data_IF_084284376838
#
_entry.id   IF_084284376838
#
_cell.length_a   1.000
_cell.length_b   1.000
_cell.length_c   1.000
_cell.angle_alpha   90.00
_cell.angle_beta   90.00
_cell.angle_gamma   90.00
#
_symmetry.space_group_name_H-M   'P 1'
#
loop_
_entity.id
_entity.type
_entity.pdbx_description
1 polymer ?
#
# COMPACT_ATOMS: atom_id res chain seq x y z
N UNK A 1 5.57 12.37 6.52
CA UNK A 1 5.78 11.00 6.74
C UNK A 1 6.70 10.72 6.88
N UNK A 2 7.77 9.60 7.44
CA UNK A 2 8.68 8.63 6.99
C UNK A 2 8.19 7.22 6.35
N UNK A 3 8.40 6.87 5.04
CA UNK A 3 8.08 5.71 4.18
C UNK A 3 8.02 4.38 5.61
N UNK A 4 8.92 4.33 6.37
CA UNK A 4 9.22 3.39 7.30
C UNK A 4 7.97 3.09 8.38
N UNK A 5 7.28 4.25 8.31
CA UNK A 5 6.56 4.57 9.60
C UNK A 5 5.04 4.33 8.76
N UNK A 6 4.92 4.85 7.42
CA UNK A 6 4.04 4.15 6.62
C UNK A 6 3.33 2.58 6.61
N UNK A 7 4.63 2.01 6.12
CA UNK A 7 4.02 0.98 5.52
C UNK A 7 3.90 0.05 6.93
N UNK A 8 5.04 0.51 8.34
CA UNK A 8 4.61 0.25 9.56
C UNK A 8 2.72 0.36 10.03
N UNK A 9 2.32 1.04 9.50
CA UNK A 9 0.98 1.81 10.22
C UNK A 9 -0.09 0.56 9.06
N UNK A 10 0.46 0.13 8.04
CA UNK A 10 -0.53 -0.25 6.79
C UNK A 10 0.17 -1.98 7.60
N UNK A 11 0.66 -2.30 7.66
CA UNK A 11 1.34 -3.85 8.53
C UNK A 11 0.43 -3.61 9.36
N UNK A 12 0.39 -3.32 10.60
CA UNK A 12 -0.27 -3.15 11.65
C UNK A 12 -1.85 -2.87 11.57
N UNK A 13 -2.34 -2.14 11.05
CA UNK A 13 -3.88 -2.02 10.86
C UNK A 13 -4.45 -3.01 10.22
N UNK A 14 -4.09 -3.60 9.02
CA UNK A 14 -4.66 -5.24 7.92
C UNK A 14 -4.03 -6.16 8.70
N UNK A 15 -3.38 -6.10 9.94
CA UNK A 15 -2.80 -7.41 10.53
C UNK A 15 -1.99 -8.41 9.67
N UNK A 16 -1.30 -7.58 8.91
CA UNK A 16 -0.55 -7.78 7.87
C UNK A 16 0.84 -8.87 7.81
N UNK A 17 1.51 -10.04 7.75
CA UNK A 17 2.74 -10.13 7.83
C UNK A 17 3.37 -9.99 6.80
N UNK A 18 4.55 -9.49 7.39
CA UNK A 18 6.29 -8.90 6.35
C UNK A 18 6.72 -10.00 5.73
N UNK A 19 6.46 -11.68 6.20
CA UNK A 19 6.88 -12.18 5.02
C UNK A 19 5.87 -12.85 3.95
N UNK A 20 4.79 -12.34 4.32
CA UNK A 20 3.37 -12.98 3.20
C UNK A 20 3.74 -12.02 2.36
N UNK A 21 3.93 -10.55 2.81
CA UNK A 21 4.41 -9.36 1.84
C UNK A 21 5.27 -9.37 1.13
N UNK A 22 6.62 -9.85 1.61
CA UNK A 22 7.68 -10.21 1.17
C UNK A 22 7.06 -11.32 -0.32
N UNK A 23 6.74 -12.67 -0.12
CA UNK A 23 6.30 -13.72 -0.90
C UNK A 23 5.24 -12.41 -1.91
N UNK A 24 4.22 -12.00 -1.55
CA UNK A 24 3.32 -11.48 -2.41
C UNK A 24 4.03 -10.39 -3.40
N UNK A 25 5.31 -9.88 -3.01
CA UNK A 25 5.54 -8.73 -3.52
C UNK A 25 6.73 -9.38 -4.61
N UNK A 26 7.23 -10.54 -4.45
CA UNK A 26 8.88 -10.78 -5.01
C UNK A 26 10.15 -10.11 -4.73
N UNK A 27 9.67 -9.76 -3.13
CA UNK A 27 10.77 -8.59 -3.06
C UNK A 27 11.32 -9.71 -1.67
N UNK A 28 12.55 -9.65 -1.60
CA UNK A 28 13.43 -10.61 -0.32
C UNK A 28 12.89 -9.91 0.73
N UNK A 29 12.94 -10.97 1.91
CA UNK A 29 12.27 -10.40 3.44
C UNK A 29 13.46 -9.44 3.80
N UNK A 30 14.32 -9.80 4.15
CA UNK A 30 15.83 -8.48 4.35
C UNK A 30 15.31 -7.19 3.70
N UNK A 31 14.67 -6.79 2.03
CA UNK A 31 14.36 -5.70 1.86
C UNK A 31 13.35 -5.57 2.69
N UNK A 32 12.14 -6.24 2.52
CA UNK A 32 10.93 -5.83 3.02
C UNK A 32 11.20 -5.38 4.63
N UNK A 33 12.48 -6.04 5.39
CA UNK A 33 12.60 -5.80 6.57
C UNK A 33 13.15 -3.71 6.57
N UNK A 34 14.39 -4.15 6.12
CA UNK A 34 14.52 -2.71 5.76
C UNK A 34 13.88 -1.22 5.28
N UNK A 35 12.82 -1.66 4.59
CA UNK A 35 11.98 -0.71 4.27
C UNK A 35 11.25 -0.51 5.74
N UNK A 36 11.21 -1.44 6.84
CA UNK A 36 10.06 -1.14 7.83
C UNK A 36 10.90 -0.54 8.67
N UNK A 37 12.45 -0.69 8.93
CA UNK A 37 12.59 0.06 9.95
C UNK A 37 13.23 1.54 9.39
N UNK A 38 13.04 1.69 7.90
CA UNK A 38 13.78 2.83 7.50
C UNK A 38 14.94 2.90 7.03
N UNK A 39 15.88 1.77 7.10
CA UNK A 39 17.13 1.50 6.84
C UNK A 39 17.34 1.45 5.30
N UNK A 40 16.03 1.66 4.18
CA UNK A 40 15.95 1.70 2.92
C UNK A 40 14.84 2.27 2.75
N UNK A 41 14.79 3.15 1.28
CA UNK A 41 13.45 3.43 0.79
C UNK A 41 13.47 3.17 -0.57
N UNK A 42 12.19 2.03 -0.82
CA UNK A 42 11.90 1.83 -2.11
C UNK A 42 12.61 2.73 -3.65
N UNK A 43 12.99 2.28 -4.62
CA UNK A 43 12.73 3.06 -5.45
C UNK A 43 11.27 2.53 -5.94
N UNK A 44 11.40 3.14 -7.47
CA UNK A 44 10.38 2.79 -8.53
C UNK A 44 9.24 1.68 -8.45
N UNK A 45 10.63 1.08 -8.93
CA UNK A 45 10.13 -0.44 -9.03
C UNK A 45 9.58 -1.47 -7.65
N UNK A 46 10.50 -1.28 -6.94
CA UNK A 46 10.80 -2.11 -6.21
C UNK A 46 8.76 -1.46 -5.01
N UNK A 47 8.81 -0.10 -5.20
CA UNK A 47 7.13 0.13 -4.96
C UNK A 47 6.53 -0.42 -5.55
N UNK A 48 6.32 -0.36 -6.86
CA UNK A 48 5.32 -1.03 -7.21
C UNK A 48 5.26 -2.19 -7.54
N UNK A 49 5.86 -3.34 -7.16
CA UNK A 49 6.12 -4.32 -6.24
C UNK A 49 5.74 -4.92 -5.22
N UNK A 50 6.15 -3.90 -4.13
CA UNK A 50 5.36 -4.02 -2.60
C UNK A 50 4.49 -3.58 -2.78
N UNK A 51 3.70 -2.58 -3.38
CA UNK A 51 2.41 -2.17 -3.47
C UNK A 51 1.15 -3.12 -3.96
N UNK A 52 2.09 -4.04 -4.96
CA UNK A 52 0.94 -5.50 -5.32
C UNK A 52 1.18 -6.38 -4.51
N UNK A 53 2.22 -6.59 -3.58
CA UNK A 53 2.21 -7.75 -2.06
C UNK A 53 0.98 -6.95 -1.40
N UNK A 54 1.26 -5.97 -0.90
CA UNK A 54 0.48 -5.60 -0.12
C UNK A 54 -1.12 -5.17 -0.36
N UNK A 55 -1.40 -5.10 -1.56
CA UNK A 55 -3.13 -5.35 -2.44
C UNK A 55 -3.55 -6.65 -2.04
N UNK A 56 -2.26 -7.68 -2.27
CA UNK A 56 -2.56 -9.30 -2.72
C UNK A 56 -2.88 -9.70 -1.21
N UNK A 57 -2.00 -9.11 -0.29
CA UNK A 57 -1.67 -9.95 1.24
C UNK A 57 -3.25 -9.02 1.83
N UNK A 58 -3.21 -8.15 1.49
CA UNK A 58 -4.69 -7.46 1.53
C UNK A 58 -6.22 -8.15 1.53
N UNK A 59 -6.13 -8.80 -0.03
CA UNK A 59 -7.27 -9.32 -0.76
C UNK A 59 -7.57 -10.71 -0.20
N UNK A 60 -5.94 -11.53 0.09
CA UNK A 60 -6.33 -12.99 0.65
C UNK A 60 -7.03 -12.95 2.20
N UNK A 61 -6.71 -11.24 3.21
CA UNK A 61 -7.76 -11.24 4.00
C UNK A 61 -8.92 -10.83 3.60
N UNK A 62 -9.46 -10.15 2.82
CA UNK A 62 -10.62 -9.82 2.61
C UNK A 62 -11.09 -8.07 2.93
N UNK A 63 -9.60 -7.93 3.24
CA UNK A 63 -9.41 -5.95 3.55
C UNK A 63 -8.71 -5.35 2.27
N UNK A 64 -8.88 -5.60 1.25
CA UNK A 64 -8.26 -4.89 0.63
C UNK A 64 -9.37 -3.55 0.16
N UNK A 65 -10.27 -3.71 0.28
CA UNK A 65 -11.83 -2.14 0.49
C UNK A 65 -10.87 -1.18 2.11
N UNK A 66 -10.16 -1.61 2.72
CA UNK A 66 -9.60 -0.40 3.91
C UNK A 66 -8.14 -0.43 3.55
N UNK A 67 -7.88 -0.90 1.94
CA UNK A 67 -6.43 0.34 1.44
C UNK A 67 -6.89 1.56 1.59
N UNK A 68 -7.72 1.72 0.92
CA UNK A 68 -7.78 3.29 0.12
C UNK A 68 -8.08 4.16 1.34
N UNK A 69 -9.14 3.77 1.97
CA UNK A 69 -9.24 4.41 3.31
C UNK A 69 -7.85 4.97 4.49
N UNK A 70 -7.28 3.96 4.59
CA UNK A 70 -5.76 3.87 5.28
C UNK A 70 -4.86 5.02 4.46
N UNK A 71 -4.86 4.77 3.27
CA UNK A 71 -4.23 5.93 2.48
C UNK A 71 -5.01 7.02 2.48
N UNK A 72 -6.53 7.75 1.96
CA UNK A 72 -6.85 8.49 2.01
C UNK A 72 -6.53 9.22 3.57
N UNK A 73 -6.88 8.69 4.26
CA UNK A 73 -6.52 9.80 5.97
C UNK A 73 -5.24 10.23 6.15
N UNK A 74 -4.44 9.40 5.39
CA UNK A 74 -2.67 9.73 6.01
C UNK A 74 -2.65 11.26 4.64
N UNK A 75 -3.15 11.22 3.48
CA UNK A 75 -2.93 12.73 2.30
C UNK A 75 -4.18 13.46 2.96
N UNK A 76 -5.07 13.28 3.60
CA UNK A 76 -5.71 14.37 4.02
C UNK A 76 -5.29 15.42 5.08
N UNK A 77 -4.48 14.55 5.93
CA UNK A 77 -4.38 15.08 7.07
C UNK A 77 -2.44 15.91 6.61
N UNK A 78 -1.82 15.43 5.71
CA UNK A 78 -0.49 16.40 5.50
C UNK A 78 -0.79 17.73 4.39
N UNK A 79 -2.01 17.19 3.32
CA UNK A 79 -2.24 18.30 3.17
C UNK A 79 -3.68 18.75 2.82
N UNK A 80 -4.25 19.74 3.05
CA UNK A 80 -5.62 20.18 2.73
C UNK A 80 -5.75 20.02 1.17
N UNK A 81 -5.91 19.08 1.07
CA UNK A 81 -6.50 18.77 -0.40
C UNK A 81 -7.26 17.39 -0.24
N UNK A 82 -8.38 18.12 -0.73
CA UNK A 82 -9.57 17.27 -1.02
C UNK A 82 -9.45 16.04 -2.20
N UNK A 83 -8.60 15.28 -1.59
CA UNK A 83 -8.95 14.14 -2.65
C UNK A 83 -9.85 13.17 -2.39
N UNK A 84 -11.18 13.71 -2.80
CA UNK A 84 -12.50 12.10 -2.74
C UNK A 84 -12.63 12.73 -4.03
N UNK A 85 -13.28 11.05 -4.87
CA UNK A 85 -12.31 9.83 -4.64
C UNK A 85 -12.63 9.41 -6.50
N UNK A 86 -11.16 8.64 -6.33
CA UNK A 86 -11.32 7.92 -7.46
C UNK A 86 -11.04 6.16 -6.84
N UNK A 87 -10.38 6.65 -5.40
CA UNK A 87 -10.50 5.27 -4.95
C UNK A 87 -12.07 4.39 -4.61
N UNK A 88 -12.52 4.45 -3.79
CA UNK A 88 -13.93 3.79 -3.63
C UNK A 88 -14.60 3.40 -4.88
N UNK A 89 -14.40 3.98 -6.30
CA UNK A 89 -15.29 3.51 -7.59
C UNK A 89 -14.75 2.03 -7.89
N UNK A 90 -13.01 2.18 -7.79
CA UNK A 90 -12.53 1.65 -8.37
C UNK A 90 -12.37 -0.34 -7.19
N UNK A 91 -12.71 -0.14 -6.07
CA UNK A 91 -13.10 -1.30 -5.40
C UNK A 91 -14.55 -2.00 -5.51
N UNK A 92 -15.53 -1.15 -5.70
CA UNK A 92 -16.84 -1.71 -5.76
C UNK A 92 -17.09 -2.85 -7.07
N UNK A 93 -16.26 -2.69 -8.03
CA UNK A 93 -16.46 -3.70 -8.99
C UNK A 93 -15.95 -4.55 -9.36
N UNK A 94 -14.46 -4.46 -8.24
CA UNK A 94 -13.41 -5.72 -8.83
C UNK A 94 -13.21 -6.69 -7.71
N UNK A 95 -14.52 -7.82 -8.22
CA UNK A 95 -14.86 -9.24 -7.41
C UNK A 95 -13.34 -9.95 -7.66
N UNK A 96 -12.49 -9.71 -8.52
CA UNK A 96 -11.39 -10.77 -8.34
C UNK A 96 -9.78 -10.14 -9.14
N UNK A 97 -10.07 -8.70 -9.36
CA UNK A 97 -9.30 -8.47 -10.21
C UNK A 97 -8.81 -6.90 -9.47
N UNK A 98 -7.65 -6.43 -9.09
CA UNK A 98 -6.79 -5.42 -8.74
C UNK A 98 -6.78 -4.60 -10.17
N UNK A 99 -7.51 -3.50 -9.87
CA UNK A 99 -7.45 -2.78 -11.45
C UNK A 99 -6.49 -1.39 -11.06
N UNK A 100 -5.86 -1.99 -12.62
CA UNK A 100 -4.73 -1.46 -12.98
C UNK A 100 -4.55 0.11 -12.26
N UNK A 101 -5.70 0.86 -12.08
CA UNK A 101 -5.88 2.44 -12.06
C UNK A 101 -6.08 2.34 -9.94
N UNK A 102 -6.32 0.90 -9.31
CA UNK A 102 -5.64 1.20 -8.12
C UNK A 102 -4.88 1.26 -7.89
N UNK A 103 -3.74 0.61 -8.62
CA UNK A 103 -2.62 0.51 -8.72
C UNK A 103 -1.54 1.63 -8.72
N UNK A 104 -2.18 1.99 -9.95
CA UNK A 104 -1.73 3.54 -10.56
C UNK A 104 -1.90 4.69 -9.58
N UNK A 105 -2.89 5.17 -8.80
CA UNK A 105 -3.42 5.86 -7.75
C UNK A 105 -2.76 5.54 -6.27
N UNK A 106 -2.63 4.24 -6.28
CA UNK A 106 -1.94 3.97 -4.55
C UNK A 106 -0.17 4.19 -4.64
N UNK A 107 0.46 4.13 -6.14
CA UNK A 107 1.73 4.20 -6.18
C UNK A 107 1.82 5.79 -6.52
N UNK A 108 1.21 6.27 -6.94
CA UNK A 108 1.37 8.14 -7.26
C UNK A 108 1.01 8.71 -5.90
N UNK A 109 0.24 8.16 -5.30
CA UNK A 109 0.11 8.62 -3.10
C UNK A 109 1.46 8.07 -3.11
N UNK A 110 2.05 6.92 -3.17
CA UNK A 110 3.13 6.76 -2.51
C UNK A 110 4.41 7.36 -3.00
N UNK A 111 4.63 8.12 -4.26
CA UNK A 111 5.70 8.80 -4.54
C UNK A 111 5.84 10.33 -3.86
N UNK A 112 4.48 10.55 -3.21
CA UNK A 112 4.50 12.04 -2.45
C UNK A 112 4.84 11.95 -1.12
N UNK A 113 4.95 10.84 -0.40
CA UNK A 113 5.37 10.51 0.96
C UNK A 113 6.75 10.42 1.19
#
# INVERSE_FOLDING_TARGET
>A
MAFSVWLNDIINKLHLKKRDIARLSDIHPSTVSRYSTGAQTPNDKSLRKLTVGLCKAASEKNQLFQLPHIISHQFIYERNLFFAPPFTEIIVHAGDHIHADLLNGFILALKKI
#
